data_IF_132974018590
#
_entry.id   IF_132974018590
#
_cell.length_a   1.000
_cell.length_b   1.000
_cell.length_c   1.000
_cell.angle_alpha   90.00
_cell.angle_beta   90.00
_cell.angle_gamma   90.00
#
_symmetry.space_group_name_H-M   'P 1'
#
loop_
_entity.id
_entity.type
_entity.pdbx_description
1 polymer ?
#
# COMPACT_ATOMS: atom_id res chain seq x y z
N UNK A 1 25.48 -2.08 5.21
CA UNK A 1 24.25 -2.21 6.05
C UNK A 1 24.50 -2.28 7.01
N UNK A 2 24.43 -1.47 8.18
CA UNK A 2 25.24 -1.17 9.44
C UNK A 2 24.69 -1.76 10.65
N UNK A 3 25.28 -2.14 11.73
CA UNK A 3 25.16 -3.11 12.36
C UNK A 3 23.44 -2.36 13.48
N UNK A 4 23.54 -1.73 13.55
CA UNK A 4 22.25 -0.66 13.86
C UNK A 4 21.05 -1.17 13.29
N UNK A 5 21.37 -1.99 11.51
CA UNK A 5 19.89 -2.07 11.47
C UNK A 5 19.35 -3.59 11.75
N UNK A 6 20.31 -4.45 11.95
CA UNK A 6 20.42 -6.09 12.53
C UNK A 6 19.88 -5.87 13.66
N UNK A 7 20.50 -5.03 14.53
CA UNK A 7 20.01 -4.62 15.77
C UNK A 7 18.60 -4.39 16.34
N UNK A 8 18.24 -3.35 15.28
CA UNK A 8 16.17 -3.35 14.97
C UNK A 8 15.69 -4.63 14.99
N UNK A 9 16.28 -4.76 13.76
CA UNK A 9 15.15 -6.20 13.21
C UNK A 9 14.92 -7.47 14.05
N UNK A 10 16.02 -7.03 14.78
CA UNK A 10 16.36 -8.60 16.24
C UNK A 10 15.46 -8.19 17.27
N UNK A 11 15.39 -6.67 17.89
CA UNK A 11 13.95 -6.30 18.42
C UNK A 11 12.54 -6.39 18.82
N UNK A 12 12.35 -6.68 17.33
CA UNK A 12 10.90 -6.82 16.87
C UNK A 12 10.67 -8.06 17.61
N UNK A 13 9.49 -8.02 18.25
CA UNK A 13 9.05 -9.28 18.52
C UNK A 13 8.37 -9.93 17.41
N UNK A 14 9.36 -11.27 17.71
CA UNK A 14 8.68 -12.73 17.05
C UNK A 14 6.98 -12.99 17.08
N UNK A 15 6.06 -11.86 17.44
CA UNK A 15 4.87 -12.31 17.29
C UNK A 15 4.49 -12.99 16.01
N UNK A 16 3.29 -13.84 15.97
CA UNK A 16 2.99 -14.03 14.42
C UNK A 16 1.95 -13.04 14.77
N UNK A 17 2.29 -12.27 13.55
CA UNK A 17 1.07 -11.21 12.85
C UNK A 17 -0.41 -11.49 13.17
N UNK A 18 -0.88 -10.41 13.64
CA UNK A 18 -2.11 -11.01 13.95
C UNK A 18 -2.59 -11.03 12.40
N UNK A 19 -3.66 -11.86 12.00
CA UNK A 19 -4.63 -12.07 10.46
C UNK A 19 -4.88 -10.41 10.24
N UNK A 20 -5.34 -9.51 10.95
CA UNK A 20 -5.19 -7.92 10.40
C UNK A 20 -4.26 -7.09 10.11
N UNK A 21 -2.92 -7.50 11.06
CA UNK A 21 -1.58 -7.04 10.63
C UNK A 21 -0.97 -7.62 9.00
N UNK A 22 -1.42 -9.04 8.78
CA UNK A 22 -0.97 -9.58 7.59
C UNK A 22 -2.00 -9.03 6.56
N UNK A 23 -2.90 -8.80 6.80
CA UNK A 23 -4.14 -7.99 5.69
C UNK A 23 -3.54 -6.65 5.44
N UNK A 24 -3.20 -5.94 6.28
CA UNK A 24 -2.55 -4.89 6.26
C UNK A 24 -1.12 -4.55 5.60
N UNK A 25 -0.57 -5.54 5.84
CA UNK A 25 1.23 -4.93 5.34
C UNK A 25 0.71 -5.56 3.69
N UNK A 26 0.02 -6.73 3.44
CA UNK A 26 0.06 -6.62 2.19
C UNK A 26 -0.73 -6.53 0.95
N UNK A 27 -1.84 -5.27 1.69
CA UNK A 27 -2.15 -4.21 0.67
C UNK A 27 -1.77 -3.36 0.93
N UNK A 28 -0.66 -2.44 1.60
CA UNK A 28 0.27 -1.79 1.80
C UNK A 28 1.66 -2.28 0.86
N UNK A 29 2.31 -3.57 0.39
CA UNK A 29 2.43 -4.19 -0.51
C UNK A 29 2.12 -3.69 -1.68
N UNK A 30 0.86 -3.98 -1.75
CA UNK A 30 0.28 -3.61 -3.48
C UNK A 30 0.15 -2.33 -3.64
N UNK A 31 -0.25 -1.44 -2.31
CA UNK A 31 0.36 -0.04 -2.72
C UNK A 31 1.48 0.46 -2.97
N UNK A 32 2.84 -0.43 -3.08
CA UNK A 32 3.98 -0.15 -3.48
C UNK A 32 4.29 -0.71 -4.88
N UNK A 33 3.74 -1.73 -4.84
CA UNK A 33 3.98 -2.30 -6.33
C UNK A 33 2.86 -2.29 -7.54
N UNK A 34 2.00 -2.40 -7.49
CA UNK A 34 0.35 -2.23 -8.19
C UNK A 34 -0.68 -1.31 -8.59
N UNK A 35 -0.58 -0.62 -9.66
CA UNK A 35 -1.52 0.17 -9.91
C UNK A 35 -2.92 -0.33 -9.93
N UNK A 36 -3.43 -1.69 -9.79
CA UNK A 36 -4.34 -2.68 -9.95
C UNK A 36 -5.31 -2.50 -8.49
N UNK A 37 -5.19 -1.40 -7.65
CA UNK A 37 -5.98 -1.74 -6.60
C UNK A 37 -8.02 -1.44 -6.79
N UNK A 38 -8.07 -2.61 -7.15
CA UNK A 38 -9.61 -2.74 -7.31
C UNK A 38 -10.98 -2.34 -5.52
N UNK A 39 -11.88 -2.74 -5.78
CA UNK A 39 -13.22 -2.29 -4.88
C UNK A 39 -12.81 -3.27 -3.78
N UNK A 40 -12.05 -4.66 -3.92
CA UNK A 40 -11.67 -5.54 -3.44
C UNK A 40 -11.06 -5.15 -2.42
N UNK A 41 -9.69 -4.74 -2.54
CA UNK A 41 -8.70 -4.09 -2.07
C UNK A 41 -8.80 -2.87 -0.81
N UNK A 42 -9.71 -2.51 -1.28
CA UNK A 42 -10.25 -1.55 -0.45
C UNK A 42 -11.15 -1.75 0.81
N UNK A 43 -12.14 -2.76 0.40
CA UNK A 43 -13.06 -3.39 1.32
C UNK A 43 -12.09 -4.53 2.51
N UNK A 44 -11.05 -4.91 1.60
CA UNK A 44 -9.77 -6.21 2.64
C UNK A 44 -9.35 -4.85 3.51
N UNK A 45 -8.83 -3.23 3.15
CA UNK A 45 -8.30 -2.65 4.23
C UNK A 45 -9.60 -2.21 5.54
N UNK A 46 -10.39 -1.80 4.90
CA UNK A 46 -11.35 -1.28 5.90
C UNK A 46 -11.61 -2.63 6.80
N UNK A 47 -11.68 -3.97 6.89
CA UNK A 47 -12.13 -4.83 7.63
C UNK A 47 -10.83 -5.30 7.99
N UNK A 48 -9.47 -4.87 7.80
CA UNK A 48 -8.39 -5.24 8.38
C UNK A 48 -7.78 -4.20 9.46
N UNK A 49 -8.94 -2.67 9.09
CA UNK A 49 -8.57 -1.15 10.13
C UNK A 49 -9.80 -1.75 11.40
N UNK A 50 -10.30 -2.53 10.72
CA UNK A 50 -12.00 -2.49 11.66
C UNK A 50 -11.41 -3.30 12.45
N UNK A 51 -10.79 -4.78 12.66
CA UNK A 51 -9.64 -5.85 13.23
C UNK A 51 -9.25 -5.11 14.37
N UNK A 52 -8.36 -3.92 13.53
CA UNK A 52 -7.50 -3.25 14.80
C UNK A 52 -7.82 -2.49 15.64
N UNK A 53 -9.35 -2.33 15.39
CA UNK A 53 -9.86 -1.34 16.18
C UNK A 53 -9.93 0.21 16.24
N UNK A 54 -9.38 0.22 14.63
CA UNK A 54 -9.17 1.59 14.30
C UNK A 54 -10.97 2.54 14.39
N UNK A 55 -10.67 3.65 14.75
CA UNK A 55 -12.37 4.36 14.71
C UNK A 55 -12.55 4.81 13.47
N UNK A 56 -13.93 4.48 12.91
CA UNK A 56 -14.57 4.42 11.70
C UNK A 56 -14.45 5.76 10.93
N UNK A 57 -13.93 6.93 11.58
CA UNK A 57 -13.51 8.15 10.93
C UNK A 57 -12.04 8.51 10.55
N UNK A 58 -10.99 7.36 11.26
CA UNK A 58 -9.86 6.62 10.44
C UNK A 58 -9.86 5.73 9.26
N UNK A 59 -10.47 5.03 9.99
CA UNK A 59 -11.10 3.60 8.86
C UNK A 59 -11.23 5.02 7.17
N UNK A 60 -12.32 5.54 7.33
CA UNK A 60 -13.21 6.85 6.22
C UNK A 60 -11.64 6.92 6.11
N UNK A 61 -10.72 8.11 6.55
CA UNK A 61 -9.67 8.69 6.05
C UNK A 61 -8.90 7.77 5.53
N UNK A 62 -8.72 6.54 5.99
CA UNK A 62 -7.67 5.58 5.16
C UNK A 62 -7.59 5.24 4.27
N UNK A 63 -9.29 5.00 4.33
CA UNK A 63 -9.85 4.63 2.28
C UNK A 63 -9.96 5.81 1.65
N UNK A 64 -10.12 6.83 1.86
CA UNK A 64 -10.00 8.28 0.77
C UNK A 64 -8.56 8.24 0.56
N UNK A 65 -7.52 8.40 1.56
CA UNK A 65 -5.82 8.34 1.25
C UNK A 65 -5.61 7.41 0.21
N UNK A 66 -6.39 6.22 0.34
CA UNK A 66 -5.81 5.09 -0.32
C UNK A 66 -6.64 5.92 -2.21
N UNK A 67 -7.88 5.62 -2.13
CA UNK A 67 -8.35 6.23 -3.59
C UNK A 67 -7.63 6.91 -3.72
N UNK A 68 -6.90 8.14 -3.63
CA UNK A 68 -6.53 9.14 -4.24
C UNK A 68 -5.13 8.83 -4.39
N UNK A 69 -4.21 8.38 -4.05
CA UNK A 69 -3.21 7.33 -4.42
C UNK A 69 -3.22 6.87 -5.45
N UNK A 70 -4.41 6.16 -5.99
CA UNK A 70 -5.03 5.44 -6.82
C UNK A 70 -4.84 6.22 -7.90
N UNK A 71 -5.39 7.58 -7.73
CA UNK A 71 -5.77 8.04 -9.11
C UNK A 71 -4.33 9.07 -9.73
N UNK A 72 -3.74 9.34 -8.06
CA UNK A 72 -2.60 10.08 -8.70
C UNK A 72 -1.29 9.49 -9.31
N UNK A 73 -1.53 7.75 -9.09
CA UNK A 73 -0.64 7.01 -9.96
C UNK A 73 -1.54 6.61 -11.74
N UNK A 74 -2.75 6.90 -11.43
CA UNK A 74 -3.26 6.64 -13.04
C UNK A 74 -2.94 7.39 -13.60
N UNK A 75 -2.87 8.88 -13.34
CA UNK A 75 -2.53 10.23 -13.79
C UNK A 75 -1.05 10.37 -14.15
N UNK A 76 -0.30 9.62 -13.39
CA UNK A 76 0.92 9.63 -12.77
C UNK A 76 1.73 8.79 -14.37
N UNK A 77 0.97 7.56 -14.64
CA UNK A 77 1.06 6.27 -15.58
C UNK A 77 0.34 6.97 -17.06
N UNK A 78 -0.68 8.13 -16.93
CA UNK A 78 -1.25 8.61 -18.15
C UNK A 78 -0.56 9.64 -18.87
N UNK A 79 0.60 10.10 -17.51
CA UNK A 79 1.41 11.41 -17.89
C UNK A 79 2.91 10.99 -18.46
N UNK A 80 3.31 10.03 -18.60
CA UNK A 80 3.98 9.42 -18.84
C UNK A 80 3.56 8.77 -20.90
N UNK A 81 4.40 9.42 -21.18
CA UNK A 81 4.51 8.94 -22.92
C UNK A 81 5.18 7.85 -22.88
N UNK A 82 3.84 6.96 -23.29
CA UNK A 82 5.03 5.89 -24.33
C UNK A 82 6.19 6.97 -24.77
N UNK A 83 7.16 6.28 -24.98
CA UNK A 83 8.45 6.63 -25.47
C UNK A 83 7.94 6.86 -27.29
N UNK A 84 7.90 8.43 -27.77
CA UNK A 84 8.07 8.21 -29.63
C UNK A 84 9.59 7.95 -29.75
N UNK A 85 9.22 6.10 -29.99
CA UNK A 85 10.89 5.89 -31.05
C UNK A 85 10.47 6.81 -32.36
N UNK A 86 10.84 7.47 -32.40
CA UNK A 86 11.55 8.09 -34.02
C UNK A 86 12.96 8.00 -33.87
N UNK A 87 13.03 6.51 -34.30
CA UNK A 87 14.53 6.23 -35.02
C UNK A 87 14.35 6.18 -36.34
N UNK A 88 15.35 7.09 -36.94
CA UNK A 88 15.33 7.03 -38.51
C UNK A 88 14.73 7.92 -39.64
N UNK A 89 15.05 9.25 -39.89
CA UNK A 89 15.24 9.43 -41.10
C UNK A 89 16.12 10.82 -41.22
#
# INVERSE_FOLDING_TARGET
>A
MSALETGLIAQLPRTPWTPHERALRRIVSLYTGNSMMTGHELRVLKIALEGLGVPSWKRRQAVQAAIQLKRDRVMAERATPHGGTDESA
#
